data_IF_987446020534
#
_entry.id   IF_987446020534
#
_cell.length_a   1.000
_cell.length_b   1.000
_cell.length_c   1.000
_cell.angle_alpha   90.00
_cell.angle_beta   90.00
_cell.angle_gamma   90.00
#
_symmetry.space_group_name_H-M   'P 1'
#
loop_
_entity.id
_entity.type
_entity.pdbx_description
1 polymer ?
#
# COMPACT_ATOMS: atom_id res chain seq x y z
N UNK A 1 2.86 -12.84 18.05
CA UNK A 1 2.03 -11.92 17.57
C UNK A 1 2.44 -10.56 17.48
N UNK A 2 2.34 -9.59 16.30
CA UNK A 2 3.16 -8.16 16.77
C UNK A 2 2.05 -7.53 17.15
N UNK A 3 2.19 -6.99 18.29
CA UNK A 3 1.05 -5.95 18.95
C UNK A 3 2.08 -4.59 18.59
N UNK A 4 1.01 -4.11 18.37
CA UNK A 4 1.07 -2.57 17.69
C UNK A 4 0.30 -1.69 18.93
N UNK A 5 1.77 -0.88 18.84
CA UNK A 5 1.23 0.18 20.40
C UNK A 5 1.07 1.59 19.75
N UNK A 6 -0.21 2.23 19.53
CA UNK A 6 -1.19 3.15 19.53
C UNK A 6 0.06 4.61 19.89
N UNK A 7 1.16 4.42 20.64
CA UNK A 7 1.60 5.40 20.57
C UNK A 7 2.77 5.97 19.98
N UNK A 8 3.51 4.94 19.34
CA UNK A 8 4.76 4.65 18.34
C UNK A 8 4.00 4.20 16.90
N UNK A 9 2.79 4.00 16.77
CA UNK A 9 1.98 3.27 15.63
C UNK A 9 1.43 4.29 14.50
N UNK A 10 1.80 5.00 13.65
CA UNK A 10 0.93 5.55 12.65
C UNK A 10 0.05 4.95 11.81
N UNK A 11 -0.95 5.22 11.37
CA UNK A 11 -2.46 4.43 11.05
C UNK A 11 -2.12 5.24 9.82
N UNK A 12 -2.11 4.84 8.60
CA UNK A 12 -2.41 5.61 7.21
C UNK A 12 -3.56 5.08 6.58
N UNK A 13 -4.33 5.65 6.35
CA UNK A 13 -5.60 5.39 5.33
C UNK A 13 -6.11 6.28 4.08
N UNK A 14 -6.60 5.60 2.74
CA UNK A 14 -7.04 6.42 1.85
C UNK A 14 -7.83 7.19 2.26
N UNK A 15 -8.96 6.63 2.77
CA UNK A 15 -10.47 7.37 2.76
C UNK A 15 -10.54 7.35 4.11
N UNK A 16 -11.74 8.15 5.13
CA UNK A 16 -12.06 7.85 5.90
C UNK A 16 -13.09 6.97 6.48
N UNK A 17 -13.88 7.10 5.06
CA UNK A 17 -15.04 5.78 5.19
C UNK A 17 -14.25 4.38 5.19
N UNK A 18 -13.29 4.00 4.88
CA UNK A 18 -12.77 3.00 4.86
C UNK A 18 -12.02 2.41 6.60
N UNK A 19 -12.01 3.23 7.23
CA UNK A 19 -11.54 3.60 9.26
C UNK A 19 -11.88 4.74 9.20
N UNK A 20 -13.32 5.00 10.08
CA UNK A 20 -13.57 6.15 11.04
C UNK A 20 -12.71 6.31 12.00
N UNK A 21 -12.76 7.89 12.04
CA UNK A 21 -11.47 8.18 13.40
C UNK A 21 -12.35 7.76 14.79
N UNK A 22 -13.30 7.66 14.38
CA UNK A 22 -13.84 7.21 16.00
C UNK A 22 -13.73 5.85 16.24
N UNK A 23 -13.91 4.77 15.07
CA UNK A 23 -12.69 3.73 15.17
C UNK A 23 -11.68 3.29 15.60
N UNK A 24 -10.68 4.37 15.44
CA UNK A 24 -9.59 4.10 15.79
C UNK A 24 -9.11 5.46 17.27
N UNK A 25 -9.70 5.20 17.99
CA UNK A 25 -9.78 6.43 18.93
C UNK A 25 -8.36 5.53 19.57
N UNK A 26 -7.89 7.26 20.04
CA UNK A 26 -6.10 6.85 20.69
C UNK A 26 -5.27 6.68 19.82
N UNK A 27 -5.48 5.89 18.14
CA UNK A 27 -4.54 5.95 17.42
C UNK A 27 -3.83 7.43 16.87
N UNK A 28 -2.85 7.66 16.05
CA UNK A 28 -2.84 8.48 14.84
C UNK A 28 -2.85 7.84 14.08
N UNK A 29 -4.29 8.80 13.38
CA UNK A 29 -4.01 8.48 12.12
C UNK A 29 -4.20 9.93 10.78
N UNK A 30 -3.70 9.36 9.58
CA UNK A 30 -3.52 10.04 8.66
C UNK A 30 -4.38 9.27 7.47
N UNK A 31 -5.39 10.02 7.29
CA UNK A 31 -6.14 10.21 5.91
C UNK A 31 -4.92 10.63 4.46
N UNK A 32 -4.71 10.18 3.26
CA UNK A 32 -3.65 10.67 2.48
C UNK A 32 -4.67 10.71 1.11
N UNK A 33 -6.27 10.44 0.68
CA UNK A 33 -6.22 10.64 -0.20
C UNK A 33 -6.08 9.18 -1.25
N UNK A 34 -6.42 9.53 -2.35
CA UNK A 34 -6.46 8.34 -3.34
C UNK A 34 -5.78 8.55 -4.23
N UNK A 35 -4.40 7.67 -4.74
CA UNK A 35 -3.05 7.60 -5.26
C UNK A 35 -1.80 7.75 -4.76
N UNK A 36 -0.63 7.21 -5.77
CA UNK A 36 0.09 7.09 -4.93
C UNK A 36 1.32 8.20 -4.68
N UNK A 37 1.06 9.40 -5.82
CA UNK A 37 1.36 10.94 -5.08
C UNK A 37 0.62 11.17 -3.95
N UNK A 38 -0.75 11.30 -4.00
CA UNK A 38 -1.22 12.11 -2.23
C UNK A 38 -0.41 10.91 -0.89
N UNK A 39 -0.30 9.71 -1.22
CA UNK A 39 -0.19 8.44 -0.59
C UNK A 39 1.31 8.58 0.07
N UNK A 40 1.94 9.03 -0.95
CA UNK A 40 3.92 9.29 -0.53
C UNK A 40 3.94 10.81 0.02
N UNK A 41 3.49 11.72 -0.91
CA UNK A 41 3.45 13.31 -0.17
C UNK A 41 2.84 13.25 1.33
N UNK A 42 1.77 12.80 1.92
CA UNK A 42 1.11 12.70 3.15
C UNK A 42 1.98 11.74 3.81
N UNK A 43 2.51 10.80 3.71
CA UNK A 43 3.33 9.84 4.23
C UNK A 43 4.49 10.53 4.70
N UNK A 44 5.54 10.82 3.96
CA UNK A 44 6.65 11.34 4.36
C UNK A 44 6.35 12.78 5.51
N UNK A 45 4.92 14.17 4.75
CA UNK A 45 4.45 14.55 5.92
C UNK A 45 4.61 14.13 7.20
N UNK A 46 3.81 13.12 7.51
CA UNK A 46 3.48 12.34 8.50
C UNK A 46 4.99 12.34 9.21
N UNK A 47 5.88 11.20 9.01
CA UNK A 47 7.19 10.56 9.30
C UNK A 47 7.39 11.78 9.82
N UNK A 48 7.78 12.97 9.27
CA UNK A 48 8.81 14.11 9.23
C UNK A 48 7.89 14.54 11.07
N UNK A 49 6.80 15.16 10.93
CA UNK A 49 5.87 15.42 11.81
C UNK A 49 6.01 14.38 13.15
N UNK A 50 5.56 13.13 13.18
CA UNK A 50 5.37 11.98 14.17
C UNK A 50 6.17 11.51 14.60
N UNK A 51 7.54 11.00 13.87
CA UNK A 51 8.84 10.20 13.75
C UNK A 51 7.99 9.19 14.61
N UNK A 52 7.58 7.95 13.71
CA UNK A 52 6.93 6.86 14.39
C UNK A 52 7.43 5.63 14.56
N UNK A 53 7.33 5.28 15.39
CA UNK A 53 8.49 3.43 15.60
C UNK A 53 8.15 2.60 14.02
N UNK A 54 6.46 2.72 14.11
CA UNK A 54 5.84 1.75 13.26
C UNK A 54 4.99 2.31 12.06
N UNK A 55 4.77 1.95 10.83
CA UNK A 55 3.77 2.39 9.95
C UNK A 55 2.87 1.43 9.91
N UNK A 56 1.53 1.72 9.78
CA UNK A 56 0.70 0.70 9.34
C UNK A 56 -0.27 1.45 8.19
N UNK A 57 -0.42 0.62 7.11
CA UNK A 57 -1.75 0.82 6.29
C UNK A 57 -2.62 0.03 6.56
N UNK A 58 -4.08 0.52 6.40
CA UNK A 58 -4.89 -0.17 6.42
C UNK A 58 -5.98 0.50 5.47
N UNK A 59 -6.88 0.02 4.62
CA UNK A 59 -7.13 0.10 3.38
C UNK A 59 -8.18 -0.96 3.15
N UNK A 60 -9.11 -0.56 2.10
CA UNK A 60 -9.84 -1.72 1.32
C UNK A 60 -8.90 -2.05 -0.46
N UNK A 61 -8.88 -3.32 -0.61
CA UNK A 61 -8.22 -3.82 -2.00
C UNK A 61 -9.37 -4.63 -2.89
N UNK A 62 -8.91 -4.71 -4.05
CA UNK A 62 -9.45 -5.73 -4.78
C UNK A 62 -8.83 -6.83 -5.16
N UNK A 63 -9.98 -7.97 -5.01
CA UNK A 63 -9.18 -9.33 -5.06
C UNK A 63 -9.38 -9.67 -6.31
N UNK A 64 -8.03 -10.09 -7.25
CA UNK A 64 -8.02 -10.83 -8.30
C UNK A 64 -7.97 -11.95 -8.50
N UNK A 65 -8.03 -13.02 -7.17
CA UNK A 65 -8.64 -14.12 -7.21
C UNK A 65 -9.88 -14.64 -6.35
N UNK A 66 -10.34 -15.60 -6.43
CA UNK A 66 -11.38 -16.12 -5.66
C UNK A 66 -11.10 -16.69 -4.04
N UNK A 67 -12.06 -16.48 -3.50
CA UNK A 67 -11.38 -16.92 -2.33
C UNK A 67 -11.22 -16.09 -1.25
N UNK A 68 -11.03 -14.65 -1.48
CA UNK A 68 -10.14 -13.70 -0.82
C UNK A 68 -11.20 -12.78 -0.55
N UNK A 69 -11.30 -12.55 0.83
CA UNK A 69 -12.81 -12.29 1.80
C UNK A 69 -11.80 -11.66 3.06
N UNK A 70 -12.70 -10.68 3.89
CA UNK A 70 -11.77 -10.30 5.38
C UNK A 70 -10.69 -9.39 5.46
N UNK A 71 -10.13 -9.78 6.36
CA UNK A 71 -8.87 -9.04 6.27
C UNK A 71 -7.39 -9.62 6.01
N UNK A 72 -6.46 -8.81 5.29
CA UNK A 72 -5.40 -9.76 5.14
C UNK A 72 -4.02 -9.35 5.16
N UNK A 73 -2.80 -9.42 5.55
CA UNK A 73 -1.55 -8.95 5.46
C UNK A 73 -1.35 -9.03 4.00
N UNK A 74 -0.48 -7.80 3.63
CA UNK A 74 0.23 -8.15 2.79
C UNK A 74 1.56 -7.65 2.99
N UNK A 75 2.51 -8.57 2.37
CA UNK A 75 4.18 -8.42 2.39
C UNK A 75 4.98 -8.28 0.99
N UNK A 76 3.85 -8.47 0.41
CA UNK A 76 4.67 -8.11 -1.35
C UNK A 76 4.12 -7.30 -2.10
N UNK A 77 4.58 -5.69 -2.36
CA UNK A 77 4.23 -5.22 -3.10
C UNK A 77 4.49 -4.34 -4.64
N UNK A 78 3.74 -4.51 -5.78
CA UNK A 78 4.42 -4.22 -7.05
C UNK A 78 3.41 -2.80 -7.31
N UNK A 79 4.26 -2.44 -7.91
CA UNK A 79 3.89 -1.36 -8.85
C UNK A 79 3.36 -1.57 -10.15
N UNK A 80 2.24 -2.34 -10.53
CA UNK A 80 1.60 -2.39 -11.57
C UNK A 80 0.87 -1.70 -12.88
N UNK A 81 1.36 -0.39 -12.79
CA UNK A 81 1.02 0.80 -13.94
C UNK A 81 2.78 1.72 -13.82
N UNK A 82 4.01 0.59 -13.38
CA UNK A 82 5.25 0.90 -14.12
C UNK A 82 5.58 0.28 -15.01
N UNK A 83 5.75 0.26 -16.07
CA UNK A 83 5.66 0.33 -17.74
C UNK A 83 6.12 1.17 -18.64
N UNK A 84 8.13 0.85 -18.28
CA UNK A 84 8.77 1.25 -19.10
C UNK A 84 9.60 0.33 -19.71
N UNK A 85 9.39 -0.76 -20.07
CA UNK A 85 9.52 -2.33 -21.06
C UNK A 85 10.19 -1.40 -22.36
N UNK A 86 10.07 -0.22 -22.64
CA UNK A 86 10.76 0.19 -24.04
C UNK A 86 12.04 0.57 -23.91
N UNK A 87 12.83 1.08 -22.26
CA UNK A 87 13.68 1.44 -21.72
C UNK A 87 14.57 0.01 -21.51
N UNK A 88 13.67 -1.04 -21.88
CA UNK A 88 14.36 -1.62 -21.45
C UNK A 88 14.42 -2.62 -19.98
N UNK A 89 13.66 -2.05 -19.27
CA UNK A 89 13.44 -2.75 -17.76
C UNK A 89 12.12 -3.62 -17.73
N UNK A 90 12.25 -4.15 -16.69
CA UNK A 90 10.76 -5.29 -16.74
C UNK A 90 9.30 -4.50 -16.56
N UNK A 91 8.03 -5.13 -16.49
CA UNK A 91 6.60 -4.76 -16.05
C UNK A 91 7.00 -4.61 -14.79
N UNK A 92 6.46 -3.51 -14.02
CA UNK A 92 7.02 -2.78 -12.15
C UNK A 92 7.73 -2.77 -12.36
N UNK A 93 9.47 -2.70 -12.87
CA UNK A 93 10.22 -1.94 -12.46
C UNK A 93 10.52 0.04 -12.79
N UNK A 94 10.95 0.25 -11.47
CA UNK A 94 11.19 1.51 -11.64
C UNK A 94 12.31 1.59 -11.97
N UNK A 95 12.95 2.12 -13.46
CA UNK A 95 14.25 2.48 -13.89
C UNK A 95 15.37 2.64 -13.06
N UNK A 96 16.73 1.86 -12.91
CA UNK A 96 17.77 1.86 -12.34
C UNK A 96 17.77 1.48 -10.68
N UNK A 97 16.40 0.63 -10.39
CA UNK A 97 16.16 -0.03 -8.88
C UNK A 97 16.30 -1.11 -9.36
N UNK A 98 16.85 -2.08 -8.10
CA UNK A 98 17.17 -3.47 -8.48
C UNK A 98 15.95 -4.38 -8.95
N UNK A 99 14.97 -4.31 -8.22
CA UNK A 99 13.93 -4.88 -7.84
C UNK A 99 13.03 -4.35 -8.28
N UNK A 100 11.51 -4.90 -9.23
CA UNK A 100 10.62 -4.61 -9.73
C UNK A 100 9.08 -4.39 -7.99
N UNK A 101 9.72 -4.92 -7.13
CA UNK A 101 8.85 -5.24 -5.99
C UNK A 101 9.67 -5.03 -4.43
N UNK A 102 8.52 -4.52 -3.56
CA UNK A 102 8.76 -4.10 -2.20
C UNK A 102 8.64 -5.43 -1.06
N UNK A 103 9.47 -6.03 -0.31
CA UNK A 103 9.35 -7.26 0.28
C UNK A 103 9.33 -6.56 1.80
N UNK A 104 7.96 -6.86 2.67
CA UNK A 104 8.20 -6.26 4.04
C UNK A 104 7.86 -7.70 4.62
N UNK A 105 8.38 -8.33 4.95
CA UNK A 105 8.25 -9.89 5.75
C UNK A 105 7.76 -10.86 4.49
N UNK A 106 7.23 -11.96 5.68
CA UNK A 106 6.50 -13.00 4.69
C UNK A 106 5.69 -13.48 5.15
N UNK A 107 4.93 -14.50 4.24
CA UNK A 107 3.27 -15.22 4.36
C UNK A 107 2.23 -14.49 4.11
N UNK A 108 2.21 -13.83 3.42
CA UNK A 108 1.15 -12.50 3.55
C UNK A 108 0.90 -12.40 1.72
N UNK A 109 -0.09 -12.08 1.20
CA UNK A 109 -0.61 -11.42 0.20
C UNK A 109 0.74 -10.70 -0.71
N UNK A 110 0.60 -10.56 -2.13
CA UNK A 110 0.96 -9.69 -3.00
C UNK A 110 0.04 -8.96 -3.26
N UNK A 111 -0.51 -7.33 -3.42
CA UNK A 111 -0.44 -6.13 -3.76
C UNK A 111 0.15 -5.34 -5.23
N UNK A 112 -0.56 -5.10 -5.99
CA UNK A 112 -0.17 -4.48 -6.89
C UNK A 112 -1.14 -3.37 -7.27
N UNK A 113 -0.35 -2.00 -6.90
CA UNK A 113 -0.48 -0.55 -6.66
C UNK A 113 -0.89 -0.06 -7.96
N UNK A 114 -1.60 1.04 -8.37
CA UNK A 114 -1.67 1.80 -9.72
C UNK A 114 -2.85 2.97 -9.09
N UNK A 115 -2.58 3.81 -10.58
CA UNK A 115 -3.35 4.94 -9.99
C UNK A 115 -4.51 4.65 -10.94
N UNK A 116 -5.17 3.90 -11.34
CA UNK A 116 -6.01 3.46 -12.04
C UNK A 116 -7.05 2.44 -11.58
N UNK A 117 -7.99 2.79 -11.53
CA UNK A 117 -8.94 1.31 -11.43
C UNK A 117 -9.24 0.51 -12.06
N UNK A 118 -9.15 -0.91 -11.27
CA UNK A 118 -9.00 -1.95 -11.59
C UNK A 118 -10.27 -2.53 -12.40
N UNK A 119 -10.45 -2.75 -13.96
CA UNK A 119 -12.07 -2.71 -14.50
C UNK A 119 -11.72 -4.64 -15.47
N UNK A 120 -10.48 -4.97 -15.78
CA UNK A 120 -9.77 -5.71 -15.96
C UNK A 120 -8.45 -6.56 -15.63
N UNK A 121 -8.62 -7.52 -15.59
CA UNK A 121 -6.75 -8.09 -14.78
C UNK A 121 -5.97 -7.46 -15.43
N UNK A 122 -4.75 -7.14 -14.37
CA UNK A 122 -3.73 -6.55 -14.77
C UNK A 122 -2.56 -7.27 -15.46
N UNK A 123 -1.78 -7.02 -16.21
CA UNK A 123 -0.79 -7.49 -16.87
C UNK A 123 0.38 -8.24 -15.91
N UNK A 124 0.82 -7.07 -15.49
CA UNK A 124 1.00 -7.36 -13.64
C UNK A 124 0.55 -7.73 -12.72
N UNK A 125 0.67 -9.38 -12.41
CA UNK A 125 -0.20 -10.29 -11.85
C UNK A 125 0.38 -9.80 -10.18
N UNK A 126 -0.92 -10.21 -9.38
CA UNK A 126 -1.01 -9.90 -7.43
C UNK A 126 -2.16 -10.52 -7.49
N UNK A 127 -2.20 -11.30 -5.47
CA UNK A 127 -3.22 -11.51 -5.29
C UNK A 127 -4.32 -10.53 -4.87
N UNK A 128 -4.02 -8.82 -4.73
CA UNK A 128 -4.95 -7.41 -4.65
C UNK A 128 -4.10 -6.80 -5.51
N UNK A 129 -5.53 -5.70 -5.87
CA UNK A 129 -4.83 -4.48 -6.43
C UNK A 129 -5.41 -3.51 -5.30
N UNK A 130 -4.63 -2.50 -5.45
CA UNK A 130 -5.08 -1.07 -4.69
C UNK A 130 -4.83 0.25 -5.39
N UNK A 131 -4.54 1.44 -4.70
CA UNK A 131 -3.69 2.83 -5.26
C UNK A 131 -2.83 2.96 -4.55
N UNK A 132 -2.67 3.13 -3.20
CA UNK A 132 -1.48 3.19 -2.63
C UNK A 132 -0.43 1.90 -2.04
N UNK A 133 -0.68 1.28 -1.51
CA UNK A 133 0.15 0.35 -0.83
C UNK A 133 1.69 0.46 -1.14
N UNK A 134 1.82 -0.08 -2.76
CA UNK A 134 3.62 0.18 -3.43
C UNK A 134 4.03 1.60 -2.62
N UNK A 135 3.67 2.84 -2.99
CA UNK A 135 3.38 4.41 -2.92
C UNK A 135 4.10 4.23 -0.37
N UNK A 136 3.85 3.53 -0.04
CA UNK A 136 3.44 3.85 1.51
C UNK A 136 4.79 2.38 1.47
N UNK A 137 4.70 1.63 1.04
CA UNK A 137 6.07 0.86 1.41
C UNK A 137 7.76 1.15 0.87
N UNK A 138 7.35 1.93 -0.24
CA UNK A 138 8.39 2.88 -0.83
C UNK A 138 9.16 3.48 0.32
#
# INVERSE_FOLDING_TARGET
MTRFDPQTTLLIVALENELPREMAAGWTIVYTGVGKVNAAIALGDAIAMNQPKQVVNYGSAGALRPGLAGLHRVTRFLQRDMDVRALGFALGQTPFEDDGEILAGTGGLSCGTGDQFVSASPELTSDLVDMEAYALAK
#
